data_IF_936382222104
#
_entry.id   IF_936382222104
#
_cell.length_a   1.000
_cell.length_b   1.000
_cell.length_c   1.000
_cell.angle_alpha   90.00
_cell.angle_beta   90.00
_cell.angle_gamma   90.00
#
_symmetry.space_group_name_H-M   'P 1'
#
loop_
_entity.id
_entity.type
_entity.pdbx_description
1 polymer ?
#
# COMPACT_ATOMS: atom_id res chain seq x y z
N UNK A 1 -8.16 7.02 -30.40
CA UNK A 1 -7.42 6.55 -29.47
C UNK A 1 -8.31 6.90 -28.24
N UNK A 2 -8.72 8.30 -28.10
CA UNK A 2 -9.26 8.85 -27.21
C UNK A 2 -10.60 8.11 -26.22
N UNK A 3 -11.50 7.19 -27.37
CA UNK A 3 -12.75 6.77 -27.41
C UNK A 3 -12.78 5.16 -26.50
N UNK A 4 -11.84 4.72 -26.01
CA UNK A 4 -11.56 3.69 -25.97
C UNK A 4 -11.16 3.16 -24.34
N UNK A 5 -10.59 4.55 -23.50
CA UNK A 5 -10.41 4.31 -22.28
C UNK A 5 -11.91 4.77 -21.60
N UNK A 6 -12.24 5.52 -22.36
CA UNK A 6 -14.00 6.09 -22.22
C UNK A 6 -15.70 4.96 -21.76
N UNK A 7 -15.06 3.77 -22.58
CA UNK A 7 -15.74 2.65 -22.69
C UNK A 7 -15.40 1.32 -22.02
N UNK A 8 -14.14 1.37 -21.40
CA UNK A 8 -13.53 0.36 -20.61
C UNK A 8 -14.49 0.06 -19.43
N UNK A 9 -15.17 -0.67 -19.20
CA UNK A 9 -15.93 -1.49 -18.44
C UNK A 9 -14.51 -1.42 -17.17
N UNK A 10 -14.62 -0.56 -16.14
CA UNK A 10 -13.99 -0.62 -14.96
C UNK A 10 -14.12 -2.34 -14.49
N UNK A 11 -12.93 -3.43 -14.76
CA UNK A 11 -13.01 -4.57 -14.40
C UNK A 11 -12.51 -4.86 -12.45
N UNK A 12 -11.93 -5.84 -11.90
CA UNK A 12 -11.26 -5.66 -10.55
C UNK A 12 -10.00 -5.62 -10.95
N UNK A 13 -9.42 -5.93 -12.24
CA UNK A 13 -7.64 -5.71 -12.12
C UNK A 13 -7.84 -4.03 -12.59
N UNK A 14 -8.64 -3.01 -13.12
CA UNK A 14 -8.47 -1.87 -12.88
C UNK A 14 -8.38 -0.93 -11.47
N UNK A 15 -9.32 -1.62 -10.58
CA UNK A 15 -9.43 -1.19 -8.88
C UNK A 15 -8.29 -1.56 -8.40
N UNK A 16 -7.95 -2.91 -9.04
CA UNK A 16 -6.49 -3.07 -8.23
C UNK A 16 -4.95 -2.90 -8.41
N UNK A 17 -4.65 -2.01 -9.49
CA UNK A 17 -4.14 -1.55 -10.46
C UNK A 17 -4.12 -0.30 -9.62
N UNK A 18 -5.09 0.54 -9.17
CA UNK A 18 -5.29 1.70 -9.34
C UNK A 18 -4.66 1.79 -7.25
N UNK A 19 -4.97 0.82 -6.59
CA UNK A 19 -4.36 0.55 -5.22
C UNK A 19 -3.13 0.46 -5.57
N UNK A 20 -2.38 -0.56 -6.13
CA UNK A 20 -0.91 -0.35 -6.39
C UNK A 20 0.06 0.52 -6.30
N UNK A 21 -1.08 1.57 -7.81
CA UNK A 21 0.09 3.26 -8.04
C UNK A 21 -0.51 3.99 -6.76
N UNK A 22 -1.46 4.02 -5.84
CA UNK A 22 -1.62 4.52 -4.66
C UNK A 22 -1.22 4.20 -3.46
N UNK A 23 -0.03 3.26 -3.72
CA UNK A 23 0.08 2.22 -2.73
C UNK A 23 0.64 2.79 -1.26
N UNK A 24 1.23 3.88 -1.55
CA UNK A 24 2.27 4.74 -0.19
C UNK A 24 0.96 5.06 0.76
N UNK A 25 0.10 5.89 0.21
CA UNK A 25 -1.22 6.39 1.13
C UNK A 25 -2.38 5.45 1.49
N UNK A 26 -2.42 4.28 0.84
CA UNK A 26 -3.51 3.20 0.72
C UNK A 26 -2.42 2.39 2.32
N UNK A 27 -1.62 2.35 2.02
CA UNK A 27 -1.05 0.97 2.65
C UNK A 27 -0.47 1.60 4.58
N UNK A 28 -0.36 3.35 4.29
CA UNK A 28 -0.07 3.59 5.39
C UNK A 28 -1.51 3.85 6.28
N UNK A 29 -2.81 4.01 5.67
CA UNK A 29 -3.87 4.14 6.08
C UNK A 29 -4.44 2.77 6.60
N UNK A 30 -4.09 1.44 5.89
CA UNK A 30 -4.29 -0.05 6.30
C UNK A 30 -3.77 0.04 7.42
N UNK A 31 -2.14 0.23 7.58
CA UNK A 31 -1.43 0.03 9.16
C UNK A 31 -1.89 0.65 9.66
N UNK A 32 -2.43 1.89 9.85
CA UNK A 32 -2.84 2.78 10.90
C UNK A 32 -4.12 2.06 11.65
N UNK A 33 -5.13 1.20 10.44
CA UNK A 33 -6.14 0.75 10.70
C UNK A 33 -6.56 -0.35 11.70
N UNK A 34 -4.91 -0.97 11.55
CA UNK A 34 -4.91 -2.30 11.82
C UNK A 34 -4.25 -2.21 12.90
N UNK A 35 -3.26 -1.24 13.07
CA UNK A 35 -2.96 -1.21 14.35
C UNK A 35 -3.38 -0.70 15.25
N UNK A 36 -4.39 0.23 15.22
CA UNK A 36 -5.54 0.92 16.01
C UNK A 36 -6.48 0.13 16.84
N UNK A 37 -7.09 -0.77 15.75
CA UNK A 37 -8.45 -1.93 15.48
C UNK A 37 -7.26 -3.15 17.26
N UNK A 38 -6.40 -3.27 16.99
CA UNK A 38 -5.38 -3.82 17.73
C UNK A 38 -5.25 -3.36 19.12
N UNK A 39 -5.11 -2.37 18.64
CA UNK A 39 -4.98 -1.82 20.55
C UNK A 39 -6.05 -1.22 21.07
N UNK A 40 -7.47 -1.32 20.23
CA UNK A 40 -8.76 -0.85 21.06
C UNK A 40 -8.73 0.67 21.39
N UNK A 41 -8.13 1.29 20.02
CA UNK A 41 -8.19 2.90 19.85
C UNK A 41 -8.82 3.33 18.94
N UNK A 42 -10.00 4.71 19.53
CA UNK A 42 -10.95 4.89 17.88
C UNK A 42 -9.96 5.20 16.58
N UNK A 43 -10.35 4.80 15.80
CA UNK A 43 -9.98 5.37 14.57
C UNK A 43 -9.70 6.27 14.17
N UNK A 44 -10.71 7.71 14.94
CA UNK A 44 -10.19 8.82 14.59
C UNK A 44 -9.35 10.27 15.68
N UNK A 45 -8.92 9.21 16.29
CA UNK A 45 -7.64 9.91 17.14
C UNK A 45 -6.65 10.00 16.49
N UNK A 46 -5.44 11.85 16.90
CA UNK A 46 -4.77 11.88 16.09
C UNK A 46 -3.81 11.26 16.30
N UNK A 47 -3.53 10.31 15.69
CA UNK A 47 -1.90 9.63 14.84
C UNK A 47 -0.95 10.16 15.06
N UNK A 48 -0.21 10.18 15.70
CA UNK A 48 1.60 10.30 15.03
C UNK A 48 2.51 9.72 14.63
N UNK A 49 2.11 8.55 14.86
CA UNK A 49 3.22 7.24 14.65
C UNK A 49 2.94 6.65 13.25
N UNK A 50 2.94 7.77 12.00
CA UNK A 50 2.45 7.34 10.80
C UNK A 50 3.74 6.60 10.05
N UNK A 51 3.67 5.84 9.11
CA UNK A 51 4.58 4.74 8.54
C UNK A 51 5.71 5.66 8.02
N UNK A 52 5.70 6.89 7.86
CA UNK A 52 6.98 7.39 7.85
C UNK A 52 7.43 7.68 8.83
N UNK A 53 7.19 8.16 10.00
CA UNK A 53 7.92 8.36 11.13
C UNK A 53 8.61 6.96 11.83
N UNK A 54 7.32 5.96 11.98
CA UNK A 54 8.74 4.63 11.84
C UNK A 54 9.75 4.24 10.85
N UNK A 55 9.05 4.62 9.72
CA UNK A 55 10.42 4.58 9.10
C UNK A 55 12.36 5.03 9.14
N UNK A 56 11.43 6.30 9.39
CA UNK A 56 12.46 7.28 10.05
C UNK A 56 13.33 6.87 11.21
N UNK A 57 12.41 6.13 12.50
CA UNK A 57 13.38 5.61 12.98
C UNK A 57 13.86 4.80 13.26
N UNK A 58 13.77 4.15 12.18
CA UNK A 58 14.69 2.74 11.47
C UNK A 58 15.78 3.52 10.93
N UNK A 59 15.87 4.22 9.81
CA UNK A 59 16.83 4.41 9.00
C UNK A 59 18.02 5.85 10.00
N UNK A 60 16.94 6.90 10.71
CA UNK A 60 17.60 7.92 11.24
C UNK A 60 18.18 8.87 10.52
N UNK A 61 17.62 8.58 9.22
CA UNK A 61 17.66 9.45 8.09
C UNK A 61 16.64 10.09 7.38
N UNK A 62 16.45 11.51 7.37
CA UNK A 62 15.27 11.96 6.38
C UNK A 62 15.40 11.38 4.59
N UNK A 63 16.52 11.98 4.00
CA UNK A 63 16.69 11.54 3.14
C UNK A 63 16.46 10.06 2.27
N UNK A 64 16.97 9.43 3.52
CA UNK A 64 17.06 7.61 3.25
C UNK A 64 15.97 7.50 3.42
N UNK A 65 14.90 7.48 3.95
CA UNK A 65 13.91 7.39 4.36
C UNK A 65 13.07 7.60 3.14
N UNK A 66 13.01 8.78 2.50
CA UNK A 66 12.30 9.49 1.30
C UNK A 66 13.12 8.40 -0.03
N UNK A 67 13.79 8.36 -0.41
CA UNK A 67 14.48 6.88 -0.84
C UNK A 67 13.77 5.91 -0.59
N UNK A 68 13.81 5.16 0.28
CA UNK A 68 13.35 3.92 0.50
C UNK A 68 11.73 3.71 -0.07
N UNK A 69 10.69 5.05 0.57
CA UNK A 69 9.73 5.64 0.03
C UNK A 69 9.28 5.76 -1.57
N UNK A 70 10.42 5.94 -2.02
CA UNK A 70 10.13 6.28 -3.62
C UNK A 70 10.78 4.92 -4.35
N UNK A 71 11.75 4.06 -3.42
CA UNK A 71 11.66 2.61 -4.43
C UNK A 71 10.42 1.62 -3.98
N UNK A 72 9.98 1.92 -2.87
CA UNK A 72 9.11 1.11 -2.66
C UNK A 72 7.47 1.17 -3.48
N UNK A 73 7.30 3.08 -3.94
CA UNK A 73 6.46 2.96 -4.64
C UNK A 73 6.56 2.87 -6.15
N UNK A 74 8.05 3.18 -6.71
CA UNK A 74 8.32 2.68 -8.37
C UNK A 74 7.96 1.27 -8.21
N UNK A 75 8.26 0.16 -7.39
CA UNK A 75 8.09 -1.08 -7.30
C UNK A 75 6.97 -1.33 -7.06
N UNK A 76 6.07 -0.95 -6.47
CA UNK A 76 4.57 -1.17 -6.53
C UNK A 76 3.57 -0.92 -7.30
N UNK A 77 3.76 0.71 -7.95
CA UNK A 77 3.33 0.81 -9.33
C UNK A 77 3.75 -0.37 -11.01
N UNK A 78 4.89 -0.56 -10.61
CA UNK A 78 5.24 -1.32 -11.61
C UNK A 78 4.69 -2.64 -11.65
N UNK A 79 4.03 -3.50 -10.20
CA UNK A 79 3.47 -4.55 -10.11
C UNK A 79 2.11 -4.24 -10.39
N UNK A 80 1.57 -3.08 -9.82
CA UNK A 80 0.08 -2.48 -10.16
C UNK A 80 0.04 -2.71 -11.90
N UNK A 81 1.13 -2.18 -12.45
CA UNK A 81 0.43 -2.13 -13.47
C UNK A 81 0.64 -3.75 -14.48
N UNK A 82 1.72 -3.98 -14.11
CA UNK A 82 1.70 -5.80 -14.42
C UNK A 82 -0.05 -6.76 -13.79
N UNK A 83 -0.41 -6.09 -13.18
CA UNK A 83 -1.36 -7.00 -12.79
C UNK A 83 -2.15 -6.75 -13.80
N UNK A 84 -2.83 -4.97 -14.01
CA UNK A 84 -3.42 -4.75 -15.05
C UNK A 84 -3.31 -5.66 -16.26
N UNK A 85 -2.30 -6.37 -16.74
CA UNK A 85 -2.56 -7.16 -17.99
C UNK A 85 -3.06 -8.65 -17.74
N UNK A 86 -2.62 -9.05 -16.41
CA UNK A 86 -3.42 -10.32 -16.26
C UNK A 86 -5.36 -10.23 -15.86
N UNK A 87 -5.60 -11.59 -16.36
CA UNK A 87 -6.97 -11.69 -15.49
C UNK A 87 -7.57 -11.42 -14.57
N UNK A 88 -9.16 -10.78 -14.15
CA UNK A 88 -9.35 -9.82 -13.28
C UNK A 88 -9.11 -11.16 -11.37
N UNK A 89 -9.44 -12.25 -12.47
CA UNK A 89 -9.53 -13.29 -10.86
C UNK A 89 -7.80 -13.68 -9.97
N UNK A 90 -6.84 -13.62 -11.43
CA UNK A 90 -5.53 -13.98 -11.23
C UNK A 90 -5.30 -12.77 -10.47
N UNK A 91 -5.32 -11.24 -11.41
CA UNK A 91 -4.84 -9.63 -10.43
C UNK A 91 -5.28 -9.72 -9.42
N UNK A 92 -6.50 -10.28 -8.80
CA UNK A 92 -7.65 -10.69 -7.29
C UNK A 92 -6.42 -11.47 -6.66
N UNK A 93 -6.24 -12.43 -6.76
CA UNK A 93 -5.71 -13.75 -5.87
C UNK A 93 -4.10 -12.42 -5.68
N UNK A 94 -3.31 -12.23 -7.02
CA UNK A 94 -1.89 -12.11 -6.97
C UNK A 94 -1.95 -10.93 -5.86
N UNK A 95 -2.62 -10.37 -6.23
CA UNK A 95 -2.60 -8.44 -5.62
C UNK A 95 -2.83 -8.51 -4.16
N UNK A 96 -3.75 -9.37 -3.99
CA UNK A 96 -4.50 -9.67 -2.33
C UNK A 96 -3.41 -10.54 -1.80
N UNK A 97 -2.56 -11.40 -2.25
CA UNK A 97 -2.05 -12.23 -1.42
C UNK A 97 -0.18 -11.39 -1.07
N UNK A 98 0.14 -10.76 -2.35
CA UNK A 98 1.38 -9.54 -2.15
C UNK A 98 1.06 -8.64 -1.06
N UNK A 99 -0.52 -8.00 -1.10
CA UNK A 99 -0.77 -7.06 0.07
C UNK A 99 -1.09 -7.58 1.56
N UNK A 100 -1.20 -9.37 1.83
CA UNK A 100 -0.98 -9.83 2.80
C UNK A 100 0.61 -10.23 3.32
N UNK A 101 1.45 -10.32 2.24
CA UNK A 101 2.97 -9.96 2.67
C UNK A 101 3.25 -8.75 3.25
N UNK A 102 2.88 -7.82 2.30
CA UNK A 102 3.28 -6.56 2.97
C UNK A 102 2.78 -6.26 4.21
N UNK A 103 1.39 -6.33 4.79
CA UNK A 103 0.75 -6.20 5.95
C UNK A 103 1.82 -7.49 6.99
N UNK A 104 2.50 -8.07 7.05
CA UNK A 104 2.83 -9.48 7.51
C UNK A 104 4.43 -8.79 7.38
N UNK A 105 4.94 -8.08 6.34
CA UNK A 105 6.13 -7.13 6.90
C UNK A 105 6.03 -6.01 7.69
N UNK A 106 4.91 -5.79 7.33
CA UNK A 106 4.66 -4.35 8.33
C UNK A 106 5.08 -4.47 9.76
N UNK A 107 4.02 -5.96 10.23
CA UNK A 107 3.92 -6.34 11.59
C UNK A 107 5.39 -6.90 12.00
N UNK A 108 6.23 -7.44 10.92
CA UNK A 108 7.58 -7.89 11.68
C UNK A 108 8.68 -6.66 11.87
N UNK A 109 8.28 -5.47 11.33
CA UNK A 109 9.31 -4.38 11.16
C UNK A 109 8.61 -3.31 12.64
N UNK A 110 7.61 -4.15 13.57
CA UNK A 110 7.02 -3.26 14.38
C UNK A 110 6.38 -2.07 14.26
N UNK A 111 5.92 -2.34 13.13
CA UNK A 111 5.01 -0.93 12.38
C UNK A 111 3.41 -1.13 13.27
N UNK A 112 2.98 -1.75 13.25
CA UNK A 112 1.70 -2.60 14.33
C UNK A 112 1.80 -2.35 15.56
N UNK A 113 3.08 -1.69 16.45
CA UNK A 113 3.17 -2.05 17.99
C UNK A 113 2.62 -0.62 17.84
N UNK A 114 1.93 -0.29 19.23
CA UNK A 114 1.37 1.18 19.45
C UNK A 114 1.35 1.62 20.58
#
# INVERSE_FOLDING_TARGET
MSLKILNANPNFSTLITLIFVYSVPIYDSALTVIRRFISGKSIFTPDLGHFYNKLYNITRNYVGTGLIIYLFSIVLGIIGIWLYSLTPILSLVLGGLIWIILVYLGYKLGFLEG
#
